data_IF_993598840780
#
_entry.id   IF_993598840780
#
_cell.length_a   1.000
_cell.length_b   1.000
_cell.length_c   1.000
_cell.angle_alpha   90.00
_cell.angle_beta   90.00
_cell.angle_gamma   90.00
#
_symmetry.space_group_name_H-M   'P 1'
#
loop_
_entity.id
_entity.type
_entity.pdbx_description
1 polymer ?
#
# COMPACT_ATOMS: atom_id res chain seq x y z
N UNK A 1 23.03 16.76 -9.62
CA UNK A 1 23.33 15.91 -10.44
C UNK A 1 22.23 14.75 -10.58
N UNK A 2 21.18 14.99 -9.14
CA UNK A 2 19.94 14.61 -9.31
C UNK A 2 18.81 14.79 -9.76
N UNK A 3 18.79 16.02 -10.08
CA UNK A 3 17.73 16.85 -10.21
C UNK A 3 17.25 16.83 -11.65
N UNK A 4 18.31 16.71 -12.24
CA UNK A 4 18.51 16.62 -13.82
C UNK A 4 18.08 15.09 -14.81
N UNK A 5 17.82 14.35 -13.89
CA UNK A 5 17.08 13.29 -14.58
C UNK A 5 16.18 13.12 -13.91
N UNK A 6 15.08 13.99 -13.58
CA UNK A 6 13.53 13.64 -12.87
C UNK A 6 12.93 14.22 -13.98
N UNK A 7 13.52 15.10 -14.65
CA UNK A 7 12.40 15.71 -15.99
C UNK A 7 12.67 14.07 -17.23
N UNK A 8 13.28 13.95 -17.37
CA UNK A 8 13.07 12.62 -18.07
C UNK A 8 11.95 11.66 -18.10
N UNK A 9 11.58 11.78 -16.58
CA UNK A 9 10.27 10.39 -16.67
C UNK A 9 9.41 11.47 -16.23
N UNK A 10 8.58 12.75 -16.49
CA UNK A 10 8.14 13.86 -16.30
C UNK A 10 6.82 13.02 -16.94
N UNK A 11 6.72 12.80 -18.61
CA UNK A 11 5.93 11.99 -19.19
C UNK A 11 5.21 11.23 -18.47
N UNK A 12 6.44 9.87 -18.03
CA UNK A 12 5.52 9.08 -17.67
C UNK A 12 4.96 9.41 -16.12
N UNK A 13 5.41 10.05 -15.31
CA UNK A 13 4.87 10.37 -14.22
C UNK A 13 3.64 11.00 -14.20
N UNK A 14 3.40 11.43 -15.32
CA UNK A 14 1.81 11.97 -15.91
C UNK A 14 1.16 11.19 -16.41
N UNK A 15 1.77 9.98 -17.02
CA UNK A 15 0.88 9.22 -17.66
C UNK A 15 0.03 8.22 -16.33
N UNK A 16 0.71 7.81 -15.78
CA UNK A 16 0.76 7.44 -14.29
C UNK A 16 -0.54 7.93 -13.51
N UNK A 17 -0.06 9.13 -13.01
CA UNK A 17 -1.26 10.03 -12.86
C UNK A 17 -2.08 9.50 -13.17
N UNK A 18 -2.52 10.13 -14.57
CA UNK A 18 -4.06 10.10 -15.05
C UNK A 18 -4.41 8.91 -14.99
N UNK A 19 -3.91 7.68 -15.40
CA UNK A 19 -4.27 6.01 -15.21
C UNK A 19 -4.47 6.41 -13.86
N UNK A 20 -3.72 6.25 -12.30
CA UNK A 20 -4.80 6.18 -11.65
C UNK A 20 -5.90 6.65 -11.05
N UNK A 21 -5.83 7.76 -11.63
CA UNK A 21 -6.57 8.81 -11.25
C UNK A 21 -8.04 8.41 -12.21
N UNK A 22 -8.03 8.18 -13.41
CA UNK A 22 -8.89 7.69 -14.11
C UNK A 22 -9.62 6.35 -13.52
N UNK A 23 -8.75 5.64 -13.43
CA UNK A 23 -9.30 3.64 -12.77
C UNK A 23 -10.02 4.11 -11.27
N UNK A 24 -9.23 4.77 -10.64
CA UNK A 24 -10.31 5.31 -9.62
C UNK A 24 -11.91 6.12 -9.65
N UNK A 25 -11.62 6.85 -10.86
CA UNK A 25 -12.91 7.18 -11.25
C UNK A 25 -14.08 6.44 -11.81
N UNK A 26 -13.61 5.81 -12.56
CA UNK A 26 -13.96 4.49 -12.87
C UNK A 26 -14.33 3.46 -11.99
N UNK A 27 -13.98 3.71 -10.75
CA UNK A 27 -14.20 2.40 -9.87
C UNK A 27 -13.38 1.22 -9.69
N UNK A 28 -12.44 0.86 -10.70
CA UNK A 28 -11.76 -0.03 -11.06
C UNK A 28 -10.64 -0.48 -10.02
N UNK A 29 -10.17 1.28 -9.18
CA UNK A 29 -9.13 1.15 -8.15
C UNK A 29 -9.71 1.80 -6.73
N UNK A 30 -9.82 0.94 -5.60
CA UNK A 30 -10.86 1.04 -4.53
C UNK A 30 -9.45 2.21 -3.70
N UNK A 31 -9.96 3.17 -2.83
CA UNK A 31 -9.12 3.77 -2.16
C UNK A 31 -9.46 3.32 -0.72
N UNK A 32 -8.99 3.05 0.08
CA UNK A 32 -9.13 2.75 1.53
C UNK A 32 -8.31 3.78 2.69
N UNK A 33 -9.49 4.75 3.23
CA UNK A 33 -8.89 5.60 4.19
C UNK A 33 -9.02 5.07 5.29
N UNK A 34 -7.77 5.31 5.98
CA UNK A 34 -7.46 4.88 7.19
C UNK A 34 -8.66 5.56 8.32
N UNK A 35 -8.84 5.59 9.00
CA UNK A 35 -9.83 6.38 9.84
C UNK A 35 -9.51 6.14 11.46
N UNK A 36 -10.23 6.44 12.46
CA UNK A 36 -9.74 6.84 13.89
C UNK A 36 -9.31 5.44 14.78
N UNK A 37 -10.26 4.60 14.28
CA UNK A 37 -10.26 3.07 14.45
C UNK A 37 -8.84 2.43 14.38
N UNK A 38 -8.85 2.62 12.88
CA UNK A 38 -7.59 1.54 12.32
C UNK A 38 -6.17 2.56 12.96
N UNK A 39 -6.06 3.93 13.53
CA UNK A 39 -5.01 4.34 13.77
C UNK A 39 -4.91 3.80 14.88
N UNK A 40 -5.71 4.26 16.10
CA UNK A 40 -5.79 3.25 17.44
C UNK A 40 -5.32 2.17 17.22
N UNK A 41 -5.61 1.13 16.43
CA UNK A 41 -4.85 -0.66 16.37
C UNK A 41 -3.33 -0.52 15.76
N UNK A 42 -3.16 0.53 15.05
CA UNK A 42 -1.86 0.68 14.17
C UNK A 42 -0.42 0.66 14.83
N UNK A 43 -0.63 1.45 15.65
CA UNK A 43 0.52 0.62 17.09
C UNK A 43 0.74 -0.52 17.81
N UNK A 44 -0.36 -1.36 18.21
CA UNK A 44 -0.44 -2.67 18.61
C UNK A 44 0.10 -3.65 17.39
N UNK A 45 -0.53 -3.14 16.34
CA UNK A 45 -0.05 -4.47 14.87
C UNK A 45 1.35 -4.28 14.82
N UNK A 46 1.50 -2.99 14.86
CA UNK A 46 3.16 -2.69 14.74
C UNK A 46 3.98 -3.35 15.59
N UNK A 47 3.67 -3.58 17.19
CA UNK A 47 4.64 -4.36 17.84
C UNK A 47 4.30 -5.85 17.90
N UNK A 48 3.15 -5.99 17.64
CA UNK A 48 2.72 -7.73 17.41
C UNK A 48 3.69 -8.23 16.48
N UNK A 49 3.77 -7.19 15.14
CA UNK A 49 4.43 -8.20 13.80
C UNK A 49 5.78 -7.23 13.50
N UNK A 50 6.34 -6.16 14.48
CA UNK A 50 7.73 -5.85 14.27
C UNK A 50 7.63 -4.70 13.16
N UNK A 51 6.00 -4.39 12.66
CA UNK A 51 6.35 -3.20 11.26
C UNK A 51 6.75 -1.87 11.65
N UNK A 52 7.13 -0.94 10.70
CA UNK A 52 7.42 0.28 10.71
C UNK A 52 6.00 0.64 10.54
N UNK A 53 6.11 2.03 11.03
CA UNK A 53 4.78 2.77 11.12
C UNK A 53 3.66 2.60 9.77
N UNK A 54 4.12 3.07 8.66
CA UNK A 54 3.49 3.04 6.91
C UNK A 54 3.07 1.47 7.08
N UNK A 55 3.90 0.39 7.17
CA UNK A 55 3.44 -0.97 6.82
C UNK A 55 2.42 -1.56 7.81
N UNK A 56 2.68 -0.86 9.19
CA UNK A 56 1.61 -1.60 10.11
C UNK A 56 0.52 -1.00 9.52
N UNK A 57 0.46 0.58 9.33
CA UNK A 57 -1.09 1.26 8.98
C UNK A 57 -1.71 0.63 8.18
N UNK A 58 -1.01 0.55 7.15
CA UNK A 58 -1.41 -0.57 5.93
C UNK A 58 -1.91 -1.82 6.35
N UNK A 59 -1.18 -3.06 6.89
CA UNK A 59 -2.07 -4.12 7.21
C UNK A 59 -2.79 -3.92 8.17
N UNK A 60 -2.88 -2.69 9.32
CA UNK A 60 -3.88 -2.47 10.57
C UNK A 60 -5.45 -2.27 9.57
N UNK A 61 -5.25 -1.39 8.40
CA UNK A 61 -6.25 -0.87 7.34
C UNK A 61 -6.60 -2.12 6.46
N UNK A 62 -5.79 -2.74 6.12
CA UNK A 62 -5.98 -3.87 5.07
C UNK A 62 -6.98 -5.15 6.37
N UNK A 63 -6.58 -5.15 7.47
CA UNK A 63 -7.54 -5.99 8.59
C UNK A 63 -8.95 -5.25 8.61
N UNK A 64 -9.33 -4.25 8.79
CA UNK A 64 -10.20 -3.15 8.75
C UNK A 64 -11.64 -3.79 7.60
N UNK A 65 -10.66 -3.44 6.53
CA UNK A 65 -11.20 -3.64 5.76
C UNK A 65 -11.45 -5.29 4.63
N UNK A 66 -11.51 -6.08 5.50
CA UNK A 66 -11.38 -7.32 5.14
C UNK A 66 -10.60 -8.11 3.75
N UNK A 67 -9.21 -6.54 3.67
CA UNK A 67 -8.57 -7.67 2.61
C UNK A 67 -7.21 -8.32 3.04
N UNK A 68 -7.55 -9.53 2.57
CA UNK A 68 -6.76 -10.76 2.64
C UNK A 68 -5.42 -11.11 2.20
N UNK A 69 -5.41 -10.79 1.49
CA UNK A 69 -4.37 -10.64 0.15
C UNK A 69 -3.33 -9.17 -0.35
N UNK A 70 -2.15 -9.23 -0.27
CA UNK A 70 -1.36 -8.15 -0.75
C UNK A 70 -1.12 -8.32 -1.73
N UNK A 71 -0.29 -7.28 -2.56
CA UNK A 71 0.50 -7.41 -4.00
C UNK A 71 1.27 -6.51 -3.14
N UNK A 72 2.71 -6.77 -2.85
CA UNK A 72 4.07 -5.62 -2.42
C UNK A 72 5.06 -6.31 -2.81
N UNK A 73 6.09 -5.56 -3.20
CA UNK A 73 7.72 -6.18 -3.08
C UNK A 73 8.40 -6.24 -1.86
N UNK A 74 8.14 -5.60 -0.73
CA UNK A 74 8.25 -5.58 0.80
C UNK A 74 7.76 -6.94 1.72
N UNK A 75 9.01 -7.73 1.76
CA UNK A 75 8.67 -8.70 2.11
C UNK A 75 8.78 -8.82 3.95
N UNK A 76 8.49 -7.63 4.17
CA UNK A 76 8.18 -7.42 5.90
C UNK A 76 6.29 -8.16 5.94
N UNK A 77 6.13 -7.75 5.16
CA UNK A 77 4.27 -8.28 4.90
C UNK A 77 4.37 -9.86 5.35
N UNK A 78 5.51 -10.87 4.74
CA UNK A 78 5.07 -11.62 4.86
C UNK A 78 5.08 -12.71 6.17
N UNK A 79 5.61 -11.61 7.55
CA UNK A 79 5.21 -12.03 8.66
C UNK A 79 3.87 -11.47 10.00
N UNK A 80 3.18 -10.87 8.65
CA UNK A 80 1.91 -10.67 9.02
C UNK A 80 1.03 -11.93 9.02
N UNK A 81 0.26 -12.51 9.53
CA UNK A 81 -0.23 -13.86 9.70
C UNK A 81 -1.75 -13.72 8.72
N UNK A 82 -2.35 -12.75 8.59
CA UNK A 82 -3.56 -12.34 8.34
C UNK A 82 -3.60 -12.06 6.75
N UNK A 83 -2.42 -11.98 6.29
CA UNK A 83 -1.95 -11.57 4.53
C UNK A 83 -1.19 -13.11 4.25
N UNK A 84 -1.93 -12.75 2.96
CA UNK A 84 -1.38 -13.74 1.65
C UNK A 84 -0.70 -12.62 0.95
N UNK A 85 0.93 -13.01 1.16
CA UNK A 85 1.87 -12.13 -0.06
C UNK A 85 1.41 -12.88 -1.00
N UNK A 86 0.67 -11.55 -2.15
CA UNK A 86 1.01 -12.16 -3.72
C UNK A 86 2.19 -11.96 -4.59
N UNK A 87 2.82 -13.20 -4.67
CA UNK A 87 4.45 -12.57 -5.39
C UNK A 87 3.80 -12.71 -6.97
N UNK A 88 4.62 -12.14 -7.75
CA UNK A 88 4.52 -12.31 -9.48
C UNK A 88 4.59 -14.09 -9.57
N UNK A 89 3.27 -13.90 -10.30
CA UNK A 89 3.70 -15.26 -11.73
C UNK A 89 5.15 -15.04 -12.03
N UNK A 90 6.27 -16.54 -12.50
CA UNK A 90 7.07 -16.05 -13.22
C UNK A 90 6.83 -15.44 -14.57
#
# INVERSE_FOLDING_TARGET
MFMQKRERFDTVFKYLSEFILENIELGIIGLLLPNKEILNETVALSKEFGLLPNDALIATTCKFYGVSRIATLDKDFEKVLFLEVLHQAP
#
